data_IF_268132739265
#
_entry.id   IF_268132739265
#
_cell.length_a   1.000
_cell.length_b   1.000
_cell.length_c   1.000
_cell.angle_alpha   90.00
_cell.angle_beta   90.00
_cell.angle_gamma   90.00
#
_symmetry.space_group_name_H-M   'P 1'
#
loop_
_entity.id
_entity.type
_entity.pdbx_description
1 polymer ?
#
# COMPACT_ATOMS: atom_id res chain seq x y z
N UNK A 1 44.86 -5.31 -1.58
CA UNK A 1 43.60 -5.33 -0.26
C UNK A 1 42.32 -4.22 -0.93
N UNK A 2 41.85 -5.22 -1.25
CA UNK A 2 40.15 -4.49 -2.12
C UNK A 2 39.39 -3.34 -0.80
N UNK A 3 39.77 -2.11 -1.10
CA UNK A 3 39.14 -0.87 -0.40
C UNK A 3 37.78 -1.14 0.08
N UNK A 4 37.07 -1.51 0.75
CA UNK A 4 35.64 -1.87 1.21
C UNK A 4 35.40 -0.45 0.88
N UNK A 5 34.14 0.15 -0.02
CA UNK A 5 33.59 0.93 -0.08
C UNK A 5 32.48 1.46 1.15
N UNK A 6 33.23 2.29 2.21
CA UNK A 6 32.15 2.60 3.40
C UNK A 6 31.21 3.73 2.76
N UNK A 7 30.10 3.70 3.42
CA UNK A 7 29.09 5.00 3.93
C UNK A 7 29.58 5.75 3.93
N UNK A 8 28.58 6.58 2.89
CA UNK A 8 29.09 8.60 3.29
C UNK A 8 28.36 8.33 4.73
N UNK A 9 28.92 9.43 4.98
CA UNK A 9 28.13 10.21 6.29
C UNK A 9 26.59 10.11 6.32
N UNK A 10 26.04 10.47 5.10
CA UNK A 10 24.89 11.00 4.53
C UNK A 10 24.46 9.51 4.69
N UNK A 11 24.08 8.52 4.14
CA UNK A 11 23.97 7.12 4.05
C UNK A 11 23.88 6.91 5.12
N UNK A 12 25.38 6.20 5.84
CA UNK A 12 25.14 6.04 7.88
C UNK A 12 23.70 6.69 7.98
N UNK A 13 23.68 7.59 8.45
CA UNK A 13 22.54 8.68 8.80
C UNK A 13 21.30 7.97 8.24
N UNK A 14 20.90 7.86 7.27
CA UNK A 14 19.78 7.30 6.44
C UNK A 14 19.75 6.02 6.91
N UNK A 15 21.18 5.30 6.82
CA UNK A 15 20.47 3.41 7.16
C UNK A 15 20.26 3.57 8.83
N UNK A 16 20.87 4.33 9.55
CA UNK A 16 20.30 4.30 11.18
C UNK A 16 19.12 4.74 11.36
N UNK A 17 18.24 5.81 10.32
CA UNK A 17 16.81 5.62 10.42
C UNK A 17 15.89 4.59 9.98
N UNK A 18 16.64 4.22 9.00
CA UNK A 18 15.65 3.25 8.53
C UNK A 18 15.75 1.53 9.28
N UNK A 19 16.85 1.36 9.46
CA UNK A 19 17.11 0.20 10.89
C UNK A 19 15.57 1.09 11.87
N UNK A 20 15.57 1.56 12.20
CA UNK A 20 14.61 2.22 13.96
C UNK A 20 13.50 1.98 12.91
N UNK A 21 13.21 2.45 11.71
CA UNK A 21 11.56 1.91 11.09
C UNK A 21 11.40 0.74 11.26
N UNK A 22 12.60 -0.30 10.88
CA UNK A 22 12.48 -1.80 10.44
C UNK A 22 12.50 -2.77 11.97
N UNK A 23 12.97 -2.18 12.92
CA UNK A 23 12.71 -2.83 14.14
C UNK A 23 11.49 -2.24 15.32
N UNK A 24 10.84 -1.05 15.17
CA UNK A 24 9.77 -0.32 15.97
C UNK A 24 8.60 -0.15 15.70
N UNK A 25 8.51 0.20 13.52
CA UNK A 25 7.34 0.56 13.50
C UNK A 25 6.50 -1.24 13.18
N UNK A 26 7.10 -2.18 12.88
CA UNK A 26 6.09 -3.49 12.92
C UNK A 26 5.73 -3.83 14.16
N UNK A 27 6.20 -3.66 15.47
CA UNK A 27 5.92 -3.62 16.37
C UNK A 27 4.15 -2.50 17.13
N UNK A 28 4.76 -1.67 16.52
CA UNK A 28 3.22 -0.64 16.78
C UNK A 28 2.37 -1.12 15.88
N UNK A 29 2.23 -1.67 14.78
CA UNK A 29 1.65 -2.23 13.82
C UNK A 29 0.64 -2.91 14.30
N UNK A 30 1.92 -3.89 14.50
CA UNK A 30 1.02 -5.44 15.17
C UNK A 30 0.53 -5.57 16.44
N UNK A 31 0.56 -4.30 17.63
CA UNK A 31 0.26 -4.16 18.69
C UNK A 31 -1.21 -4.39 18.67
N UNK A 32 -2.24 -3.75 17.96
CA UNK A 32 -3.33 -3.56 17.84
C UNK A 32 -3.98 -4.82 17.80
N UNK A 33 -3.27 -5.72 16.46
CA UNK A 33 -3.55 -7.35 15.92
C UNK A 33 -3.29 -8.21 17.08
N UNK A 34 -2.50 -7.94 18.30
CA UNK A 34 -2.43 -8.55 19.12
C UNK A 34 -3.08 -8.38 20.40
N UNK A 35 -3.65 -7.30 20.43
CA UNK A 35 -4.39 -6.95 21.89
C UNK A 35 -6.20 -7.86 21.35
N UNK A 36 -6.91 -7.14 20.24
CA UNK A 36 -7.83 -7.62 19.66
C UNK A 36 -7.85 -8.75 19.25
N UNK A 37 -6.76 -9.73 18.85
CA UNK A 37 -7.19 -10.59 18.16
C UNK A 37 -5.91 -12.07 18.24
N UNK A 38 -5.12 -11.48 19.17
CA UNK A 38 -3.96 -12.53 19.19
C UNK A 38 -3.26 -13.07 17.84
N UNK A 39 -3.08 -11.87 16.83
CA UNK A 39 -3.00 -12.14 15.69
C UNK A 39 -1.44 -10.93 15.33
N UNK A 40 -0.63 -11.94 14.61
CA UNK A 40 0.78 -11.72 14.33
C UNK A 40 0.94 -10.56 12.97
N UNK A 41 1.28 -9.98 12.76
CA UNK A 41 1.33 -9.26 11.34
C UNK A 41 1.19 -10.11 10.25
N UNK A 42 1.77 -11.22 10.29
CA UNK A 42 1.94 -12.28 9.06
C UNK A 42 0.84 -13.47 9.21
N UNK A 43 0.07 -13.15 10.69
CA UNK A 43 -1.14 -14.06 10.77
C UNK A 43 -2.23 -13.36 10.25
N UNK A 44 -2.00 -12.13 10.54
CA UNK A 44 -3.83 -10.90 9.68
C UNK A 44 -3.11 -11.32 8.25
N UNK A 45 -2.07 -11.25 7.98
CA UNK A 45 -1.64 -11.00 6.40
C UNK A 45 -2.32 -12.26 5.82
N UNK A 46 -2.34 -13.30 6.70
CA UNK A 46 -2.80 -14.49 5.65
C UNK A 46 -4.17 -14.64 5.47
N UNK A 47 -4.76 -13.75 6.27
CA UNK A 47 -6.35 -13.78 6.71
C UNK A 47 -7.01 -12.99 5.54
N UNK A 48 -6.00 -11.92 5.75
CA UNK A 48 -6.61 -10.60 4.63
C UNK A 48 -6.12 -10.83 2.94
N UNK A 49 -4.89 -11.91 2.51
CA UNK A 49 -4.46 -12.46 1.56
C UNK A 49 -5.97 -13.56 1.18
N UNK A 50 -6.61 -14.07 1.91
CA UNK A 50 -7.99 -15.18 1.90
C UNK A 50 -8.98 -14.14 1.56
N UNK A 51 -9.44 -13.27 2.73
CA UNK A 51 -10.32 -12.82 2.26
C UNK A 51 -10.89 -11.72 1.05
N UNK A 52 -9.67 -11.11 0.62
CA UNK A 52 -9.27 -10.90 -0.68
C UNK A 52 -9.59 -11.78 -2.00
N UNK A 53 -9.40 -13.02 -1.65
CA UNK A 53 -9.19 -13.87 -2.79
C UNK A 53 -10.55 -14.30 -3.28
N UNK A 54 -10.52 -14.67 -4.96
CA UNK A 54 -11.97 -15.31 -4.89
C UNK A 54 -12.51 -17.00 -4.46
N UNK A 55 -13.61 -16.83 -4.23
CA UNK A 55 -14.17 -18.15 -3.07
C UNK A 55 -13.08 -17.84 -1.72
N UNK A 56 -12.93 -17.20 -1.48
CA UNK A 56 -11.96 -16.93 0.03
C UNK A 56 -10.95 -17.97 -0.01
N UNK A 57 -10.27 -18.77 -1.09
CA UNK A 57 -9.30 -19.55 -1.14
C UNK A 57 -8.04 -19.20 -1.78
N UNK A 58 -7.46 -20.13 -1.33
CA UNK A 58 -6.05 -19.50 -2.21
C UNK A 58 -4.76 -20.96 -2.63
N UNK A 59 -3.92 -21.42 -3.22
CA UNK A 59 -3.03 -22.79 -2.89
C UNK A 59 -1.97 -22.09 -1.77
N UNK A 60 -1.18 -22.88 -1.43
CA UNK A 60 -0.71 -22.91 -0.28
C UNK A 60 0.65 -21.95 -0.78
N UNK A 61 1.34 -22.02 -1.95
CA UNK A 61 2.38 -21.24 -2.58
C UNK A 61 2.03 -19.64 -2.92
N UNK A 62 1.12 -19.84 -3.24
CA UNK A 62 0.78 -18.15 -3.84
C UNK A 62 0.47 -17.54 -2.29
N UNK A 63 -0.33 -18.01 -1.34
CA UNK A 63 -0.58 -17.50 -0.02
C UNK A 63 0.76 -17.42 1.04
N UNK A 64 2.00 -18.19 0.06
CA UNK A 64 3.08 -17.71 0.81
C UNK A 64 3.27 -16.39 0.12
N UNK A 65 3.74 -16.55 -1.24
CA UNK A 65 4.23 -15.33 -1.42
C UNK A 65 3.44 -13.62 -1.34
N UNK A 66 2.00 -14.18 -1.29
CA UNK A 66 1.14 -12.96 -0.70
C UNK A 66 1.46 -12.37 0.49
N UNK A 67 0.94 -13.23 1.44
CA UNK A 67 1.36 -12.89 2.61
C UNK A 67 3.09 -12.54 3.13
N UNK A 68 3.92 -12.67 2.11
CA UNK A 68 5.52 -12.31 2.20
C UNK A 68 5.89 -12.85 2.95
N UNK A 69 5.66 -14.42 3.08
CA UNK A 69 6.13 -15.48 3.98
C UNK A 69 7.15 -16.71 3.38
N UNK A 70 7.48 -17.66 4.10
CA UNK A 70 8.50 -18.75 3.44
C UNK A 70 7.40 -19.54 3.42
N UNK A 71 7.08 -21.24 2.95
CA UNK A 71 5.90 -21.73 2.64
C UNK A 71 5.94 -22.86 4.20
N UNK A 72 7.60 -22.52 4.48
CA UNK A 72 7.04 -23.69 6.33
C UNK A 72 6.66 -22.54 6.99
N UNK A 73 7.14 -21.32 7.06
CA UNK A 73 6.32 -20.04 8.23
C UNK A 73 4.70 -19.97 7.57
N UNK A 74 4.18 -20.06 6.25
CA UNK A 74 3.05 -20.36 6.39
C UNK A 74 2.55 -21.37 6.90
N UNK A 75 3.19 -22.77 6.75
CA UNK A 75 2.42 -24.03 7.24
C UNK A 75 2.22 -23.93 8.20
N UNK A 76 3.06 -23.62 9.39
CA UNK A 76 2.81 -23.52 10.91
C UNK A 76 2.01 -22.43 11.30
N UNK A 77 1.74 -21.32 10.09
CA UNK A 77 0.51 -20.33 11.16
C UNK A 77 -0.72 -20.83 10.11
N UNK A 78 -0.95 -21.42 9.23
CA UNK A 78 -2.12 -22.46 8.96
C UNK A 78 -2.51 -23.06 9.90
N UNK A 79 -1.95 -24.06 10.56
CA UNK A 79 -2.22 -24.58 11.25
C UNK A 79 -2.68 -24.08 12.59
N UNK A 80 -1.88 -22.72 12.86
CA UNK A 80 -2.42 -21.95 13.79
C UNK A 80 -3.47 -21.92 13.80
N UNK A 81 -4.16 -20.69 13.03
CA UNK A 81 -5.23 -20.15 12.07
C UNK A 81 -6.35 -21.62 12.14
N UNK A 82 -5.80 -22.70 11.46
CA UNK A 82 -6.92 -23.95 11.87
C UNK A 82 -7.60 -24.46 12.84
N UNK A 83 -6.47 -24.48 14.06
CA UNK A 83 -6.70 -24.71 15.43
C UNK A 83 -7.93 -23.39 16.18
N UNK A 84 -7.68 -22.65 15.43
CA UNK A 84 -8.69 -21.37 15.99
C UNK A 84 -10.01 -21.40 15.11
N UNK A 85 -9.99 -22.16 13.97
CA UNK A 85 -10.96 -22.42 13.01
C UNK A 85 -11.56 -21.61 12.48
N UNK A 86 -10.50 -20.43 12.03
CA UNK A 86 -10.36 -19.71 10.69
C UNK A 86 -10.44 -19.51 10.02
N UNK A 87 -9.79 -20.67 9.34
CA UNK A 87 -9.02 -21.57 8.04
C UNK A 87 -9.16 -22.87 7.98
N UNK A 88 -9.49 -23.21 7.04
CA UNK A 88 -9.25 -24.97 6.73
C UNK A 88 -8.39 -25.35 5.80
N UNK A 89 -8.01 -26.36 5.22
CA UNK A 89 -7.15 -26.85 4.29
C UNK A 89 -7.98 -27.88 3.49
N UNK A 90 -8.09 -27.62 2.22
CA UNK A 90 -8.91 -29.06 1.64
C UNK A 90 -7.80 -29.31 0.65
N UNK A 91 -7.96 -30.07 -0.53
CA UNK A 91 -7.29 -30.63 -1.46
C UNK A 91 -7.62 -29.96 -2.41
N UNK A 92 -6.65 -29.72 -3.36
CA UNK A 92 -6.99 -28.92 -4.49
C UNK A 92 -7.83 -29.70 -5.45
N UNK A 93 -8.68 -29.32 -6.04
CA UNK A 93 -9.71 -29.98 -7.00
C UNK A 93 -9.56 -30.63 -7.96
N UNK A 94 -8.68 -29.50 -9.09
CA UNK A 94 -7.99 -29.37 -10.18
C UNK A 94 -7.12 -30.83 -10.09
N UNK A 95 -6.19 -30.79 -9.73
CA UNK A 95 -4.70 -31.53 -9.69
C UNK A 95 -4.43 -32.86 -8.59
N UNK A 96 -5.50 -32.84 -7.81
CA UNK A 96 -4.88 -33.27 -6.49
C UNK A 96 -3.91 -33.05 -5.81
N UNK A 97 -3.36 -32.07 -6.01
CA UNK A 97 -1.74 -31.93 -5.74
C UNK A 97 -1.52 -30.78 -5.07
N UNK A 98 -1.59 -30.51 -3.93
CA UNK A 98 -1.42 -29.22 -3.22
C UNK A 98 -2.59 -28.75 -2.26
N UNK A 99 -2.15 -28.21 -1.16
CA UNK A 99 -3.16 -27.72 -0.24
C UNK A 99 -3.88 -26.59 -0.65
N UNK A 100 -5.13 -26.47 -0.59
CA UNK A 100 -5.80 -24.79 -0.50
C UNK A 100 -5.81 -24.70 0.70
N UNK A 101 -5.78 -23.07 0.96
CA UNK A 101 -6.28 -22.78 2.16
C UNK A 101 -7.46 -21.99 2.21
N UNK A 102 -8.73 -22.03 2.66
CA UNK A 102 -9.81 -21.49 2.64
C UNK A 102 -10.16 -21.13 3.92
N UNK A 103 -10.70 -19.78 3.73
CA UNK A 103 -10.97 -18.63 5.21
C UNK A 103 -12.12 -18.98 5.01
N UNK A 104 -12.60 -19.85 6.58
CA UNK A 104 -14.02 -19.75 7.27
C UNK A 104 -14.62 -18.60 7.15
N UNK A 105 -16.25 -18.93 7.71
CA UNK A 105 -16.95 -17.66 7.75
C UNK A 105 -16.41 -16.97 8.97
N UNK A 106 -16.64 -17.81 10.15
CA UNK A 106 -15.80 -17.37 11.69
C UNK A 106 -14.45 -16.78 11.24
N UNK A 107 -13.71 -17.26 10.36
CA UNK A 107 -12.49 -16.21 9.76
C UNK A 107 -12.83 -14.89 9.19
N UNK A 108 -13.78 -15.03 8.48
CA UNK A 108 -14.22 -13.62 7.24
C UNK A 108 -15.13 -12.35 9.06
N UNK A 109 -15.67 -13.11 9.42
CA UNK A 109 -16.46 -12.41 10.33
C UNK A 109 -14.97 -11.49 11.19
N UNK A 110 -13.95 -12.50 11.74
CA UNK A 110 -12.81 -11.88 12.69
C UNK A 110 -12.33 -11.17 11.75
N UNK A 111 -11.95 -11.31 10.69
CA UNK A 111 -11.20 -9.71 9.73
C UNK A 111 -11.99 -8.83 9.77
N UNK A 112 -13.16 -9.19 9.27
CA UNK A 112 -14.36 -7.80 9.37
C UNK A 112 -14.07 -6.88 10.50
N UNK A 113 -13.80 -7.70 11.73
CA UNK A 113 -14.28 -6.95 13.03
C UNK A 113 -12.19 -6.47 13.26
N UNK A 114 -11.38 -7.12 12.85
CA UNK A 114 -10.04 -6.30 13.41
C UNK A 114 -9.66 -5.10 11.80
N UNK A 115 -9.99 -5.32 10.95
CA UNK A 115 -9.59 -4.47 9.85
C UNK A 115 -9.67 -2.66 10.25
N UNK A 116 -10.54 -2.39 10.56
CA UNK A 116 -10.87 -1.38 10.73
C UNK A 116 -9.45 -0.72 12.25
N UNK A 117 -9.62 -1.38 13.40
CA UNK A 117 -8.38 -1.42 13.88
C UNK A 117 -7.09 -1.18 13.39
N UNK A 118 -6.84 -2.29 12.42
CA UNK A 118 -5.77 -2.57 11.90
C UNK A 118 -5.20 -1.14 10.40
N UNK A 119 -5.87 -0.90 10.14
CA UNK A 119 -6.10 0.09 9.56
C UNK A 119 -5.80 1.48 10.17
N UNK A 120 -6.28 1.82 11.03
CA UNK A 120 -6.06 3.12 11.93
C UNK A 120 -4.94 3.12 12.38
N UNK A 121 -4.43 2.13 12.74
CA UNK A 121 -3.24 1.62 13.58
C UNK A 121 -1.87 2.02 12.38
N UNK A 122 -2.13 1.10 11.45
CA UNK A 122 -1.45 1.71 9.76
C UNK A 122 -1.48 3.20 9.13
N UNK A 123 -2.44 4.06 9.50
CA UNK A 123 -2.88 5.57 9.05
C UNK A 123 -1.84 6.21 10.39
N UNK A 124 -1.82 5.86 11.54
CA UNK A 124 -1.16 6.47 12.61
C UNK A 124 -0.33 6.53 12.31
N UNK A 125 0.49 5.54 12.46
CA UNK A 125 2.25 5.21 12.49
C UNK A 125 2.69 5.32 11.11
N UNK A 126 2.38 5.53 9.95
CA UNK A 126 2.60 5.61 8.79
C UNK A 126 2.50 6.90 8.41
N UNK A 127 0.89 6.93 7.63
CA UNK A 127 0.61 7.46 6.81
C UNK A 127 -0.10 8.99 7.15
N UNK A 128 -0.62 9.20 8.35
CA UNK A 128 -0.99 10.54 8.91
C UNK A 128 0.50 11.15 8.93
N UNK A 129 1.73 11.10 9.32
CA UNK A 129 2.75 11.82 9.67
C UNK A 129 3.70 11.54 8.16
N UNK A 130 2.87 11.45 7.49
CA UNK A 130 3.39 11.93 5.56
C UNK A 130 2.63 12.90 5.12
N UNK A 131 3.52 13.59 4.39
CA UNK A 131 3.11 14.48 3.05
C UNK A 131 2.51 13.67 1.96
N UNK A 132 1.73 13.94 1.35
CA UNK A 132 1.09 13.20 -0.09
C UNK A 132 2.91 12.73 -0.88
N UNK A 133 3.74 13.60 -1.09
CA UNK A 133 4.57 13.91 -2.04
C UNK A 133 5.48 12.24 -1.45
N UNK A 134 5.90 12.61 0.42
CA UNK A 134 6.60 11.53 0.78
C UNK A 134 5.72 10.06 0.96
N UNK A 135 4.53 9.93 0.84
CA UNK A 135 3.66 8.66 0.21
C UNK A 135 4.39 8.28 -1.09
N UNK A 136 4.23 9.24 -1.83
CA UNK A 136 4.53 9.07 -3.44
C UNK A 136 6.16 8.16 -3.37
N UNK A 137 7.24 9.34 -2.82
CA UNK A 137 8.48 8.64 -2.29
C UNK A 137 8.89 7.38 -1.90
N UNK A 138 7.90 7.02 -0.67
CA UNK A 138 7.79 6.50 0.16
C UNK A 138 7.53 4.82 -1.29
N UNK A 139 6.77 4.94 -1.57
CA UNK A 139 6.13 4.19 -2.45
C UNK A 139 7.50 3.74 -3.63
N UNK A 140 8.51 4.56 -4.22
CA UNK A 140 9.35 5.42 -5.05
C UNK A 140 10.31 4.11 -4.47
N UNK A 141 10.63 4.50 -3.07
CA UNK A 141 11.71 3.44 -2.56
C UNK A 141 11.48 2.58 -2.13
N UNK A 142 10.14 1.23 -1.34
CA UNK A 142 10.08 0.54 -1.75
C UNK A 142 10.06 -0.40 -2.32
N UNK A 143 9.74 0.35 -3.52
CA UNK A 143 9.57 -0.52 -5.15
C UNK A 143 10.62 -0.85 -5.56
N UNK A 144 11.43 -0.15 -5.04
CA UNK A 144 13.24 -0.08 -5.36
C UNK A 144 14.17 -0.95 -5.06
N UNK A 145 13.41 -0.81 -3.51
CA UNK A 145 14.06 -1.97 -2.46
C UNK A 145 13.38 -3.49 -2.53
N UNK A 146 11.94 -3.25 -2.95
CA UNK A 146 11.40 -4.78 -3.15
C UNK A 146 11.95 -5.76 -5.04
N UNK A 147 12.79 -4.58 -5.46
CA UNK A 147 12.94 -5.77 -6.57
C UNK A 147 13.98 -6.82 -6.59
N UNK A 148 13.33 -7.98 -7.31
CA UNK A 148 13.98 -9.42 -6.71
C UNK A 148 15.08 -9.14 -7.54
N UNK A 149 16.11 -8.29 -8.57
CA UNK A 149 17.31 -8.16 -8.62
C UNK A 149 18.03 -7.84 -7.23
N UNK A 150 18.16 -7.22 -6.20
CA UNK A 150 18.36 -6.84 -5.16
C UNK A 150 18.44 -7.61 -4.01
N UNK A 151 16.94 -9.16 -4.16
CA UNK A 151 16.60 -10.04 -3.34
C UNK A 151 17.64 -10.90 -3.43
N UNK A 152 18.40 -11.46 -4.70
CA UNK A 152 18.89 -12.37 -5.38
C UNK A 152 20.60 -11.97 -5.07
N UNK A 153 21.37 -12.70 -3.76
CA UNK A 153 22.49 -12.31 -3.51
C UNK A 153 23.06 -12.65 -4.31
N UNK A 154 24.43 -12.07 -4.53
CA UNK A 154 25.68 -12.82 -5.31
C UNK A 154 25.79 -14.51 -4.52
N UNK A 155 25.20 -15.38 -5.18
CA UNK A 155 25.57 -16.39 -4.39
C UNK A 155 24.79 -17.80 -4.38
N UNK A 156 23.16 -17.61 -4.59
CA UNK A 156 22.61 -18.15 -5.33
C UNK A 156 22.60 -18.68 -6.69
N UNK A 157 23.39 -19.81 -6.58
CA UNK A 157 23.95 -20.86 -7.27
C UNK A 157 22.81 -21.53 -7.83
N UNK A 158 22.16 -21.84 -9.23
CA UNK A 158 20.79 -22.64 -9.06
C UNK A 158 20.98 -24.06 -8.84
N UNK A 159 19.95 -24.26 -8.07
CA UNK A 159 19.66 -26.22 -8.01
C UNK A 159 19.59 -26.57 -9.20
N UNK A 160 20.11 -27.31 -9.86
CA UNK A 160 19.65 -27.61 -11.17
C UNK A 160 18.28 -28.57 -11.22
N UNK A 161 17.19 -27.82 -11.59
CA UNK A 161 16.00 -28.97 -12.14
C UNK A 161 16.39 -29.60 -13.44
N UNK A 162 16.41 -30.86 -13.17
CA UNK A 162 16.24 -31.88 -14.33
C UNK A 162 14.75 -31.22 -15.47
N UNK A 163 14.84 -31.32 -16.62
CA UNK A 163 13.78 -31.19 -17.53
C UNK A 163 12.35 -31.99 -16.62
N UNK A 164 11.15 -31.14 -17.36
CA UNK A 164 10.14 -31.13 -17.88
C UNK A 164 10.19 -31.07 -18.85
N UNK A 165 9.05 -31.96 -19.67
CA UNK A 165 8.99 -31.48 -21.21
C UNK A 165 7.34 -30.86 -21.37
N UNK A 166 7.56 -30.26 -22.76
CA UNK A 166 6.58 -29.25 -23.34
C UNK A 166 4.93 -29.75 -23.33
N UNK A 167 4.40 -29.11 -23.23
CA UNK A 167 3.10 -28.98 -23.63
C UNK A 167 2.34 -27.57 -23.70
N UNK A 168 2.35 -27.37 -24.69
CA UNK A 168 1.03 -26.56 -25.58
C UNK A 168 0.09 -25.86 -24.85
N UNK A 169 0.14 -24.83 -25.12
CA UNK A 169 -1.12 -23.57 -25.27
C UNK A 169 -2.31 -24.14 -25.05
N UNK A 170 -3.29 -23.39 -24.16
CA UNK A 170 -4.61 -23.59 -24.94
C UNK A 170 -4.76 -22.07 -24.61
N UNK A 171 -5.30 -21.12 -25.33
CA UNK A 171 -6.14 -19.49 -25.03
C UNK A 171 -7.50 -19.96 -24.71
N UNK A 172 -7.96 -18.93 -24.73
CA UNK A 172 -9.49 -18.33 -24.01
C UNK A 172 -10.14 -18.83 -22.69
N UNK A 173 -10.26 -17.61 -22.01
CA UNK A 173 -11.23 -17.39 -20.89
C UNK A 173 -11.29 -15.55 -20.91
N UNK A 174 -11.61 -14.60 -21.14
CA UNK A 174 -12.18 -13.33 -21.39
C UNK A 174 -13.61 -13.34 -21.26
N UNK A 175 -14.43 -12.48 -20.07
CA UNK A 175 -14.66 -11.04 -20.04
C UNK A 175 -14.94 -10.36 -18.90
N UNK A 176 -13.69 -9.91 -18.43
CA UNK A 176 -13.88 -8.52 -17.35
C UNK A 176 -12.82 -7.48 -18.07
N UNK A 177 -11.86 -7.92 -18.84
CA UNK A 177 -11.01 -6.51 -19.52
C UNK A 177 -11.19 -5.28 -19.76
N UNK A 178 -12.70 -5.15 -20.60
CA UNK A 178 -12.79 -3.97 -21.35
C UNK A 178 -12.69 -2.52 -20.24
N UNK A 179 -12.89 -2.25 -18.84
CA UNK A 179 -12.58 -1.16 -18.77
C UNK A 179 -11.52 -0.71 -17.86
N UNK A 180 -10.18 -1.45 -17.60
CA UNK A 180 -9.44 -1.51 -17.61
C UNK A 180 -8.38 -0.80 -19.02
N UNK A 181 -8.71 -1.77 -20.07
CA UNK A 181 -8.48 -1.60 -21.07
C UNK A 181 -8.65 -0.19 -22.16
N UNK A 182 -9.97 0.33 -21.50
CA UNK A 182 -10.08 1.48 -21.59
C UNK A 182 -9.42 2.82 -20.97
N UNK A 183 -9.09 2.85 -19.69
CA UNK A 183 -7.78 3.45 -19.29
C UNK A 183 -6.28 3.22 -19.32
N UNK A 184 -5.88 1.94 -19.84
CA UNK A 184 -4.94 1.63 -20.42
C UNK A 184 -4.68 1.88 -22.09
N UNK A 185 -5.66 1.95 -22.90
CA UNK A 185 -5.82 2.54 -24.18
C UNK A 185 -5.15 3.96 -24.38
N UNK A 186 -6.03 4.23 -23.01
CA UNK A 186 -6.07 6.29 -23.03
C UNK A 186 -4.15 6.41 -22.12
N UNK A 187 -3.44 5.62 -22.04
CA UNK A 187 -2.10 5.76 -21.40
C UNK A 187 -1.61 5.42 -22.36
N UNK A 188 -1.70 4.17 -23.35
CA UNK A 188 -1.28 3.98 -24.71
C UNK A 188 -1.33 4.21 -25.57
N UNK A 189 -2.44 5.46 -26.17
CA UNK A 189 -2.44 6.31 -26.90
C UNK A 189 -1.88 7.56 -26.28
N UNK A 190 -1.29 7.81 -25.24
CA UNK A 190 -0.19 9.26 -24.98
C UNK A 190 1.09 8.69 -25.49
N UNK A 191 1.45 7.55 -25.35
CA UNK A 191 2.70 7.02 -26.31
C UNK A 191 3.07 8.23 -27.40
N UNK A 192 2.44 8.58 -28.53
CA UNK A 192 2.96 9.50 -29.26
C UNK A 192 3.43 10.70 -29.03
N UNK A 193 3.28 10.78 -27.43
CA UNK A 193 3.35 12.45 -27.02
C UNK A 193 4.86 11.93 -25.74
N UNK A 194 5.74 13.11 -25.75
CA UNK A 194 7.06 13.11 -24.67
C UNK A 194 6.10 12.56 -23.05
N UNK A 195 6.26 11.32 -22.88
CA UNK A 195 5.86 10.76 -21.68
C UNK A 195 6.55 12.28 -19.98
N UNK A 196 7.62 12.18 -20.60
CA UNK A 196 8.12 13.63 -19.68
C UNK A 196 7.26 15.13 -19.29
N UNK A 197 6.68 15.01 -20.55
CA UNK A 197 6.20 16.69 -20.67
C UNK A 197 4.58 16.48 -20.95
N UNK A 198 3.71 15.04 -20.36
CA UNK A 198 2.54 14.68 -20.14
C UNK A 198 2.65 14.48 -18.71
N UNK A 199 3.99 13.55 -17.97
CA UNK A 199 3.76 14.16 -16.48
C UNK A 199 3.98 15.37 -16.16
N UNK A 200 4.89 16.13 -16.78
CA UNK A 200 4.97 18.05 -16.60
C UNK A 200 3.34 18.27 -16.29
N UNK A 201 2.93 18.41 -17.76
CA UNK A 201 1.52 18.79 -17.41
C UNK A 201 0.62 18.69 -16.48
N UNK A 202 0.62 16.80 -16.09
CA UNK A 202 -0.13 16.91 -14.74
C UNK A 202 0.67 17.08 -13.47
N UNK A 203 1.48 17.22 -13.37
CA UNK A 203 2.17 18.65 -12.02
C UNK A 203 1.72 19.89 -12.25
N UNK A 204 2.41 19.99 -13.05
CA UNK A 204 1.53 21.60 -13.42
C UNK A 204 -0.17 21.97 -13.37
N UNK A 205 -0.85 21.12 -13.73
CA UNK A 205 -2.21 21.03 -13.25
C UNK A 205 -2.81 20.78 -11.89
N UNK A 206 -2.04 19.88 -11.48
CA UNK A 206 -2.14 20.00 -9.96
C UNK A 206 -1.82 20.87 -8.91
N UNK A 207 -0.76 21.77 -9.22
CA UNK A 207 -0.02 23.22 -8.90
C UNK A 207 -0.98 24.07 -8.92
N UNK A 208 -1.79 23.98 -10.16
CA UNK A 208 -3.12 25.44 -10.61
C UNK A 208 -3.79 24.73 -9.32
N UNK A 209 -4.92 23.33 -9.57
CA UNK A 209 -5.57 23.27 -8.93
C UNK A 209 -5.65 23.41 -7.15
N UNK A 210 -4.59 22.76 -6.77
CA UNK A 210 -3.93 23.16 -4.97
C UNK A 210 -4.02 24.85 -5.21
N UNK A 211 -3.41 25.42 -6.02
CA UNK A 211 -3.38 27.26 -5.82
C UNK A 211 -4.71 27.70 -5.80
N UNK A 212 -5.92 26.96 -6.50
CA UNK A 212 -7.18 27.44 -6.85
C UNK A 212 -7.49 27.29 -5.59
N UNK A 213 -7.35 25.91 -4.64
CA UNK A 213 -8.06 25.59 -3.67
C UNK A 213 -7.60 26.47 -2.36
N UNK A 214 -6.25 26.55 -2.15
CA UNK A 214 -5.89 27.55 -1.74
C UNK A 214 -6.96 28.86 -1.73
N UNK A 215 -6.69 29.92 -2.52
CA UNK A 215 -7.67 30.87 -2.68
C UNK A 215 -9.43 30.85 -2.47
N UNK A 216 -9.84 29.58 -3.02
CA UNK A 216 -11.02 29.73 -2.73
C UNK A 216 -11.07 28.76 -1.39
N UNK A 217 -10.60 28.34 -0.42
CA UNK A 217 -10.53 28.30 1.33
C UNK A 217 -10.51 29.74 1.74
N UNK A 218 -9.94 30.82 1.33
CA UNK A 218 -9.56 31.81 1.97
C UNK A 218 -10.47 32.75 1.63
N UNK A 219 -11.07 32.55 0.20
CA UNK A 219 -12.16 33.70 -0.33
C UNK A 219 -13.16 33.44 0.99
N UNK A 220 -13.43 31.37 1.14
CA UNK A 220 -14.41 31.02 1.95
C UNK A 220 -14.55 31.57 3.51
N UNK A 221 -13.14 31.48 3.57
CA UNK A 221 -13.55 32.14 5.40
C UNK A 221 -13.22 33.66 5.38
N UNK A 222 -12.87 34.83 4.43
CA UNK A 222 -12.89 35.57 4.10
C UNK A 222 -14.79 36.41 4.00
N UNK A 223 -15.24 35.47 3.82
CA UNK A 223 -16.83 35.68 3.98
C UNK A 223 -17.10 34.72 4.67
N UNK A 224 -16.84 34.67 6.06
CA UNK A 224 -17.45 33.87 7.29
C UNK A 224 -17.53 32.12 7.33
N UNK A 225 -17.45 31.78 6.77
CA UNK A 225 -17.50 30.33 6.44
C UNK A 225 -16.78 29.52 7.74
N UNK A 226 -17.32 28.81 8.30
CA UNK A 226 -16.65 27.91 9.10
C UNK A 226 -15.70 27.13 8.68
N UNK A 227 -14.80 26.33 9.53
CA UNK A 227 -13.94 25.18 9.24
C UNK A 227 -14.88 24.06 9.08
N UNK A 228 -15.56 24.37 9.45
CA UNK A 228 -16.72 22.17 9.43
C UNK A 228 -17.18 22.67 7.74
N UNK A 229 -18.01 23.87 7.48
CA UNK A 229 -18.43 24.11 6.09
C UNK A 229 -17.26 23.97 5.00
N UNK A 230 -16.21 24.13 5.80
CA UNK A 230 -15.38 23.85 4.35
C UNK A 230 -14.63 22.83 4.12
N UNK A 231 -14.64 22.03 5.42
CA UNK A 231 -14.11 20.42 5.36
C UNK A 231 -15.22 19.76 4.37
N UNK A 232 -16.48 20.10 5.00
CA UNK A 232 -18.20 19.51 4.22
C UNK A 232 -17.62 19.92 2.59
N UNK A 233 -17.62 20.89 2.05
CA UNK A 233 -16.96 21.00 0.67
C UNK A 233 -16.27 20.81 0.17
N UNK A 234 -14.90 20.61 0.86
CA UNK A 234 -14.19 19.79 0.20
C UNK A 234 -13.51 18.32 0.52
N UNK A 235 -15.37 17.60 1.34
CA UNK A 235 -15.22 16.28 1.54
C UNK A 235 -14.16 15.35 2.48
N UNK A 236 -13.82 16.78 3.45
CA UNK A 236 -12.94 16.13 4.21
C UNK A 236 -13.50 15.91 5.36
N UNK A 237 -13.28 14.88 6.48
CA UNK A 237 -13.61 14.02 7.59
C UNK A 237 -13.94 15.22 8.48
N UNK A 238 -12.95 16.43 8.96
CA UNK A 238 -13.66 17.25 9.85
C UNK A 238 -13.02 18.57 9.69
N UNK A 239 -12.81 19.44 10.44
CA UNK A 239 -12.22 20.89 10.70
C UNK A 239 -10.96 20.66 10.60
N UNK A 240 -10.19 20.01 11.94
CA UNK A 240 -9.08 19.89 11.93
C UNK A 240 -7.82 19.50 10.32
N UNK A 241 -9.23 18.60 9.40
CA UNK A 241 -8.01 18.08 8.64
C UNK A 241 -8.10 19.34 8.11
N UNK A 242 -9.39 20.15 7.50
CA UNK A 242 -9.19 21.39 6.33
C UNK A 242 -7.86 22.13 7.32
N UNK A 243 -8.64 22.89 8.09
CA UNK A 243 -7.18 23.63 8.79
C UNK A 243 -6.01 23.40 8.59
N UNK A 244 -5.45 22.14 8.79
CA UNK A 244 -4.34 21.45 8.27
C UNK A 244 -3.49 21.43 6.48
N UNK A 245 -4.87 21.09 6.14
CA UNK A 245 -4.88 21.32 4.33
C UNK A 245 -4.60 22.86 4.12
N UNK A 246 -5.47 23.60 4.33
CA UNK A 246 -4.67 25.43 4.06
C UNK A 246 -3.93 25.92 4.57
N UNK A 247 -3.41 25.44 6.03
CA UNK A 247 -2.10 26.02 6.19
C UNK A 247 -0.94 25.39 5.20
N UNK A 248 -0.54 23.98 4.98
CA UNK A 248 0.04 23.47 4.35
C UNK A 248 -0.17 23.85 2.65
N UNK A 249 -1.33 24.37 2.34
CA UNK A 249 -1.16 25.11 0.96
C UNK A 249 -0.54 26.81 1.31
N UNK A 250 -0.87 27.18 2.22
CA UNK A 250 0.53 28.39 2.71
C UNK A 250 1.06 28.32 2.48
N UNK A 251 1.30 27.60 3.35
CA UNK A 251 3.02 27.14 3.57
C UNK A 251 3.74 26.80 1.94
N UNK A 252 3.30 26.25 1.18
CA UNK A 252 4.02 26.10 -0.41
C UNK A 252 3.89 27.50 -0.94
N UNK A 253 2.63 28.42 -1.02
CA UNK A 253 2.97 29.61 -1.08
C UNK A 253 3.04 30.84 -0.50
N UNK A 254 4.45 30.84 -0.30
CA UNK A 254 4.23 32.11 1.38
C UNK A 254 4.34 33.10 0.48
N UNK A 255 4.48 33.60 -0.81
CA UNK A 255 3.74 34.84 -1.43
C UNK A 255 2.91 35.07 -1.37
N UNK A 256 1.96 34.35 -0.74
CA UNK A 256 0.08 34.76 -1.19
C UNK A 256 -0.08 35.55 -0.01
N UNK A 257 -0.49 36.29 -0.72
CA UNK A 257 -0.94 37.35 0.19
C UNK A 257 -2.36 37.15 0.70
N UNK A 258 -3.09 36.59 1.93
CA UNK A 258 -4.68 36.81 2.11
C UNK A 258 -5.69 37.59 1.82
N UNK A 259 -6.80 37.29 1.43
CA UNK A 259 -8.32 37.96 1.10
C UNK A 259 -8.82 39.04 2.36
N UNK A 260 -7.98 40.47 2.59
CA UNK A 260 -8.60 40.56 3.58
C UNK A 260 -10.44 40.64 3.64
N UNK A 261 -10.58 40.13 4.74
CA UNK A 261 -12.02 40.66 5.37
C UNK A 261 -12.80 41.74 4.69
N UNK A 262 -12.89 42.21 3.71
CA UNK A 262 -13.59 43.60 3.74
C UNK A 262 -14.56 43.54 5.06
N UNK A 263 -14.01 44.68 5.77
CA UNK A 263 -14.66 45.29 7.11
C UNK A 263 -16.10 46.24 6.61
N UNK A 264 -17.28 45.40 6.85
CA UNK A 264 -18.38 45.76 6.64
C UNK A 264 -19.27 45.64 7.85
#
# INVERSE_FOLDING_TARGET
MEQVPWLTAREERVWRLFASVLVSLPDEVEAQLQRDAGLTQFGYGVLSALSEAPGRAMRMTDLAMRAHGSASRLSHQVASLERRGWVRRERAAEDGRGNVAVLTDAGYAKVAAIAPGHVAAVRSAVFDVLSPRQVDELEGICTALLQPEIRKRPGDAPVSSRQTPDCHQNDDIVPARRQNDDARASVDALACEDLTAALARISDARTHVDFTELQLIDRARAQGQTWEQIASALRMPDRRQAQTRFRRLRERWPEYEPTSAASG
#
